data_IF_969463381049
#
_entry.id   IF_969463381049
#
_cell.length_a   1.000
_cell.length_b   1.000
_cell.length_c   1.000
_cell.angle_alpha   90.00
_cell.angle_beta   90.00
_cell.angle_gamma   90.00
#
_symmetry.space_group_name_H-M   'P 1'
#
loop_
_entity.id
_entity.type
_entity.pdbx_description
1 polymer ?
#
# COMPACT_ATOMS: atom_id res chain seq x y z
N UNK A 1 6.85 8.90 3.84
CA UNK A 1 7.40 9.00 5.37
C UNK A 1 7.48 7.53 5.94
N UNK A 2 8.35 7.11 6.33
CA UNK A 2 8.42 6.10 7.33
C UNK A 2 8.77 5.84 9.13
N UNK A 3 8.04 4.80 9.69
CA UNK A 3 7.66 4.52 10.89
C UNK A 3 8.36 3.30 11.64
N UNK A 4 8.64 3.80 13.12
CA UNK A 4 9.13 2.41 13.44
C UNK A 4 8.15 0.93 13.67
N UNK A 5 8.79 -0.10 13.56
CA UNK A 5 7.38 -0.98 13.54
C UNK A 5 6.99 -1.55 15.04
N UNK A 6 7.16 -0.53 15.97
CA UNK A 6 5.85 -0.57 16.84
C UNK A 6 5.50 0.43 17.26
N UNK A 7 4.23 0.10 18.22
CA UNK A 7 3.75 1.45 18.85
C UNK A 7 4.36 2.06 20.25
N UNK A 8 4.06 2.86 20.83
CA UNK A 8 5.23 3.33 22.09
C UNK A 8 4.78 2.10 23.24
N UNK A 9 3.82 1.80 23.34
CA UNK A 9 3.65 0.38 24.32
C UNK A 9 4.25 -0.57 23.58
N UNK A 10 4.87 -1.14 22.37
CA UNK A 10 5.34 -2.18 22.17
C UNK A 10 5.20 -3.21 21.49
N UNK A 11 3.23 -2.74 21.15
CA UNK A 11 2.47 -3.35 20.24
C UNK A 11 3.02 -3.35 18.70
N UNK A 12 3.29 -5.08 18.16
CA UNK A 12 3.27 -4.79 16.81
C UNK A 12 2.60 -4.02 15.91
N UNK A 13 3.57 -2.95 14.84
CA UNK A 13 2.87 -2.38 13.86
C UNK A 13 3.35 -1.97 12.84
N UNK A 14 2.83 -3.14 11.96
CA UNK A 14 2.99 -3.58 10.69
C UNK A 14 3.28 -2.86 9.31
N UNK A 15 3.06 -1.54 9.58
CA UNK A 15 3.03 -0.45 8.93
C UNK A 15 4.18 1.07 8.59
N UNK A 16 4.84 0.58 7.57
CA UNK A 16 6.02 1.05 7.77
C UNK A 16 6.15 2.71 6.95
N UNK A 17 4.73 2.28 5.78
CA UNK A 17 4.32 3.93 4.73
C UNK A 17 3.21 4.31 4.86
N UNK A 18 3.25 5.74 4.95
CA UNK A 18 2.16 6.32 5.30
C UNK A 18 1.70 7.30 4.30
N UNK A 19 0.33 7.67 3.49
CA UNK A 19 0.08 8.80 2.98
C UNK A 19 -0.46 9.81 3.81
N UNK A 20 0.27 11.26 3.86
CA UNK A 20 0.36 12.29 4.35
C UNK A 20 -0.34 13.22 3.96
N UNK A 21 -0.39 13.44 2.80
CA UNK A 21 -1.09 14.39 1.77
C UNK A 21 -2.90 14.09 2.07
N UNK A 22 -3.17 15.09 2.59
CA UNK A 22 -4.98 15.07 3.16
C UNK A 22 -5.48 15.22 1.76
N UNK A 23 -5.19 15.62 0.64
CA UNK A 23 -5.69 15.28 -0.57
C UNK A 23 -5.77 14.26 -1.17
N UNK A 24 -4.36 13.41 -1.36
CA UNK A 24 -4.18 11.83 -1.75
C UNK A 24 -5.27 11.29 -0.71
N UNK A 25 -5.01 11.26 0.60
CA UNK A 25 -5.96 10.39 1.45
C UNK A 25 -7.78 10.62 1.21
N UNK A 26 -8.10 11.41 0.44
CA UNK A 26 -9.16 11.77 0.57
C UNK A 26 -9.67 11.01 -1.00
N UNK A 27 -8.70 11.35 -1.75
CA UNK A 27 -8.95 10.62 -3.20
C UNK A 27 -8.48 8.98 -3.27
N UNK A 28 -7.93 8.46 -2.56
CA UNK A 28 -8.01 7.09 -2.16
C UNK A 28 -9.21 6.33 -1.26
N UNK A 29 -9.77 7.25 -0.42
CA UNK A 29 -10.87 7.12 0.51
C UNK A 29 -11.99 7.03 -0.66
N UNK A 30 -11.87 7.85 -1.57
CA UNK A 30 -12.94 7.55 -2.46
C UNK A 30 -12.90 6.51 -3.31
N UNK A 31 -11.83 6.32 -4.01
CA UNK A 31 -11.75 4.86 -4.76
C UNK A 31 -12.03 3.54 -3.80
N UNK A 32 -11.37 3.67 -2.53
CA UNK A 32 -11.68 2.66 -1.42
C UNK A 32 -13.28 1.98 -1.35
N UNK A 33 -14.07 3.89 -1.62
CA UNK A 33 -15.64 3.71 -1.15
C UNK A 33 -16.13 3.43 -2.68
N UNK A 34 -15.89 3.66 -3.44
CA UNK A 34 -16.06 2.91 -4.82
C UNK A 34 -15.97 1.70 -5.66
N UNK A 35 -14.92 0.57 -4.63
CA UNK A 35 -15.34 -0.53 -4.47
C UNK A 35 -13.99 -1.11 -5.33
N UNK A 36 -13.11 -0.23 -5.78
CA UNK A 36 -11.49 -0.67 -5.85
C UNK A 36 -11.14 -1.73 -5.13
N UNK A 37 -11.24 -1.39 -4.12
CA UNK A 37 -10.03 -2.00 -3.02
C UNK A 37 -11.26 -3.86 -2.89
N UNK A 38 -11.88 -3.89 -3.10
CA UNK A 38 -13.20 -4.80 -2.74
C UNK A 38 -12.58 -5.72 -4.42
N UNK A 39 -12.73 -5.09 -6.09
CA UNK A 39 -12.15 -5.58 -6.67
C UNK A 39 -10.81 -6.22 -6.72
N UNK A 40 -9.88 -5.51 -6.25
CA UNK A 40 -8.55 -5.83 -6.17
C UNK A 40 -8.53 -7.41 -5.58
N UNK A 41 -9.27 -7.00 -4.34
CA UNK A 41 -9.54 -8.58 -3.06
C UNK A 41 -9.96 -9.48 -3.90
N UNK A 42 -11.02 -9.26 -5.03
CA UNK A 42 -11.57 -10.28 -5.59
C UNK A 42 -10.64 -11.51 -6.70
N UNK A 43 -10.02 -10.35 -7.36
CA UNK A 43 -9.03 -10.66 -8.63
C UNK A 43 -7.92 -11.53 -7.71
N UNK A 44 -7.42 -11.10 -6.58
CA UNK A 44 -6.25 -11.70 -6.43
C UNK A 44 -6.61 -13.49 -5.79
N UNK A 45 -7.46 -13.81 -5.80
CA UNK A 45 -8.29 -14.98 -5.41
C UNK A 45 -8.24 -16.25 -7.09
N UNK A 46 -8.15 -15.10 -8.00
CA UNK A 46 -8.10 -15.37 -9.41
C UNK A 46 -7.02 -15.47 -10.33
N UNK A 47 -6.32 -14.26 -10.17
CA UNK A 47 -5.42 -13.75 -10.93
C UNK A 47 -3.68 -14.10 -10.21
N UNK A 48 -3.24 -15.21 -11.09
CA UNK A 48 -2.11 -15.78 -9.72
C UNK A 48 -0.98 -14.98 -10.45
N UNK A 49 -0.85 -14.25 -11.60
CA UNK A 49 -0.15 -12.97 -11.79
C UNK A 49 0.11 -12.07 -11.07
N UNK A 50 -1.25 -11.69 -10.92
CA UNK A 50 -1.03 -10.47 -9.82
C UNK A 50 -1.03 -10.81 -8.66
N UNK A 51 -1.38 -12.60 -7.93
CA UNK A 51 -1.15 -12.80 -6.54
C UNK A 51 0.50 -12.93 -6.32
N UNK A 52 1.72 -13.35 -7.40
CA UNK A 52 2.63 -13.42 -7.33
C UNK A 52 3.36 -12.26 -7.41
N UNK A 53 2.90 -11.57 -8.13
CA UNK A 53 3.31 -9.65 -7.74
C UNK A 53 3.20 -9.05 -6.32
N UNK A 54 2.05 -9.40 -5.92
CA UNK A 54 1.84 -9.26 -4.71
C UNK A 54 2.58 -9.66 -3.08
N UNK A 55 2.91 -11.32 -3.76
CA UNK A 55 3.51 -11.85 -2.92
C UNK A 55 5.39 -11.38 -3.02
N UNK A 56 5.71 -11.23 -4.07
CA UNK A 56 7.00 -10.31 -4.05
C UNK A 56 7.07 -8.99 -3.35
N UNK A 57 5.53 -8.21 -3.72
CA UNK A 57 5.79 -6.79 -2.73
C UNK A 57 5.99 -7.06 -1.41
N UNK A 58 4.94 -7.97 -0.69
CA UNK A 58 4.78 -8.26 0.66
C UNK A 58 6.47 -8.58 1.28
N UNK A 59 6.91 -9.75 0.66
CA UNK A 59 8.22 -10.21 0.52
C UNK A 59 9.32 -9.19 0.98
N UNK A 60 9.43 -8.25 -0.26
CA UNK A 60 10.36 -7.03 -0.27
C UNK A 60 9.90 -5.83 1.10
N UNK A 61 8.95 -5.77 1.37
CA UNK A 61 8.35 -5.13 2.29
C UNK A 61 8.70 -5.81 3.37
N UNK A 62 8.47 -7.15 4.02
CA UNK A 62 8.73 -7.87 5.21
C UNK A 62 10.58 -7.48 5.81
N UNK A 63 11.03 -8.12 4.35
CA UNK A 63 12.22 -8.14 4.41
C UNK A 63 12.98 -6.37 5.14
N UNK A 64 12.52 -5.51 4.81
CA UNK A 64 12.94 -4.21 4.87
C UNK A 64 12.45 -3.68 6.17
N UNK A 65 11.39 -4.07 7.06
CA UNK A 65 10.76 -4.16 8.05
C UNK A 65 11.20 -4.76 8.99
N UNK A 66 11.53 -6.24 8.98
CA UNK A 66 12.43 -6.81 9.72
C UNK A 66 13.97 -6.65 10.04
N UNK A 67 14.62 -5.75 9.11
CA UNK A 67 15.99 -5.49 9.06
C UNK A 67 15.88 -3.93 10.20
N UNK A 68 14.76 -3.26 10.02
CA UNK A 68 14.44 -2.44 11.72
C UNK A 68 14.65 -3.32 12.92
N UNK A 69 13.67 -4.22 13.03
CA UNK A 69 13.18 -4.95 14.16
C UNK A 69 12.83 -6.37 13.31
N UNK A 70 12.84 -7.52 13.64
CA UNK A 70 11.49 -7.99 13.65
C UNK A 70 10.56 -8.21 14.18
N UNK A 71 8.83 -8.01 13.98
CA UNK A 71 8.46 -8.53 14.70
C UNK A 71 7.55 -9.67 15.61
N UNK A 72 8.10 -10.40 14.44
CA UNK A 72 7.85 -12.20 14.69
C UNK A 72 5.92 -12.24 13.77
N UNK A 73 5.91 -11.58 13.26
CA UNK A 73 4.65 -11.79 12.44
C UNK A 73 4.76 -11.72 10.76
N UNK A 74 4.70 -12.15 10.07
CA UNK A 74 4.08 -12.29 8.68
C UNK A 74 3.88 -11.13 7.83
N UNK A 75 2.44 -11.09 8.90
CA UNK A 75 1.38 -9.66 8.44
C UNK A 75 2.51 -8.34 8.08
N UNK A 76 2.25 -7.92 6.93
CA UNK A 76 2.50 -6.45 6.72
C UNK A 76 1.88 -5.52 6.15
N UNK A 77 1.94 -4.42 5.22
CA UNK A 77 0.78 -3.33 5.10
C UNK A 77 -0.30 -3.90 4.90
N UNK A 78 -1.40 -3.64 5.00
CA UNK A 78 -2.63 -3.51 4.13
C UNK A 78 -3.39 -5.07 4.12
N UNK A 79 -2.88 -5.63 4.90
CA UNK A 79 -3.16 -7.50 4.94
C UNK A 79 -2.43 -8.46 4.01
N UNK A 80 -1.20 -7.77 3.42
CA UNK A 80 -0.45 -8.27 2.74
C UNK A 80 -0.12 -9.91 3.16
N UNK A 81 0.24 -11.13 2.61
CA UNK A 81 0.14 -10.91 1.21
C UNK A 81 -1.37 -11.25 0.23
N UNK A 82 -2.58 -11.98 1.37
CA UNK A 82 -3.49 -12.46 0.94
C UNK A 82 -4.73 -11.77 1.19
N UNK A 83 -4.66 -10.69 1.26
CA UNK A 83 -5.96 -9.74 1.87
C UNK A 83 -5.57 -7.68 0.95
N UNK A 84 -5.93 -7.01 0.56
CA UNK A 84 -5.95 -6.06 0.70
C UNK A 84 -7.08 -4.77 1.24
N UNK A 85 -6.90 -4.91 2.68
CA UNK A 85 -7.67 -4.25 3.74
C UNK A 85 -7.79 -2.68 3.70
N UNK A 86 -7.20 -1.95 2.73
CA UNK A 86 -6.96 -0.92 2.75
C UNK A 86 -6.10 -0.44 1.34
N UNK A 87 -6.77 0.73 0.51
CA UNK A 87 -5.97 1.15 -0.16
C UNK A 87 -4.29 2.31 -0.15
N UNK A 88 -5.17 2.83 1.23
CA UNK A 88 -3.63 3.85 1.56
C UNK A 88 -2.35 3.25 1.26
N UNK A 89 -2.02 2.18 2.11
CA UNK A 89 -1.37 1.88 2.43
C UNK A 89 -0.14 1.38 1.58
N UNK A 90 -1.14 0.99 0.50
CA UNK A 90 -0.55 0.22 -0.92
C UNK A 90 -0.48 0.94 -1.69
N UNK A 91 -0.76 2.29 -1.72
CA UNK A 91 -0.18 3.46 -2.57
C UNK A 91 0.90 4.20 -1.64
N UNK A 92 0.99 4.35 -0.67
CA UNK A 92 2.09 4.75 -0.03
C UNK A 92 3.36 3.98 -0.09
N UNK A 93 3.27 2.52 -0.45
CA UNK A 93 4.13 1.85 -0.30
C UNK A 93 4.39 1.75 -1.78
N UNK A 94 3.50 1.98 -3.09
CA UNK A 94 3.76 2.45 -4.28
C UNK A 94 4.91 3.58 -4.82
N UNK A 95 4.49 4.45 -3.98
CA UNK A 95 5.26 6.02 -4.02
C UNK A 95 6.39 5.70 -3.35
N UNK A 96 6.81 5.28 -1.84
CA UNK A 96 8.03 4.75 -1.66
C UNK A 96 8.81 4.17 -2.74
N UNK A 97 8.51 2.95 -2.90
CA UNK A 97 9.47 2.08 -4.03
C UNK A 97 9.38 2.49 -5.21
N UNK A 98 8.46 2.95 -6.07
CA UNK A 98 8.36 3.29 -7.17
C UNK A 98 7.41 2.31 -8.11
N UNK A 99 6.94 2.72 -9.26
CA UNK A 99 6.43 1.77 -9.60
C UNK A 99 6.78 0.36 -10.08
N UNK A 100 5.40 -0.81 -10.39
CA UNK A 100 5.64 -1.91 -10.62
C UNK A 100 6.39 -2.34 -9.01
N UNK A 101 6.57 -2.34 -8.02
CA UNK A 101 6.61 -2.29 -6.87
C UNK A 101 5.57 -3.15 -6.02
N UNK A 102 4.07 -2.32 -6.06
CA UNK A 102 2.99 -2.78 -5.08
C UNK A 102 1.89 -3.03 -6.69
N UNK A 103 1.69 -3.73 -7.20
CA UNK A 103 0.11 -3.86 -8.11
C UNK A 103 -0.69 -2.93 -7.29
N UNK A 104 -0.87 -3.04 -6.39
CA UNK A 104 -2.79 -2.53 -5.58
C UNK A 104 -2.46 -1.38 -5.44
N UNK A 105 -1.26 -0.65 -5.44
CA UNK A 105 -0.78 0.74 -5.12
C UNK A 105 -1.02 1.64 -6.67
N UNK A 106 -0.18 0.86 -7.90
CA UNK A 106 0.50 1.32 -8.67
C UNK A 106 -1.21 1.37 -9.42
N UNK A 107 -2.36 0.53 -9.39
CA UNK A 107 -3.08 0.28 -9.90
C UNK A 107 -4.13 1.52 -9.67
N UNK A 108 -4.23 1.48 -8.38
CA UNK A 108 -4.75 2.80 -7.74
C UNK A 108 -4.26 4.45 -8.05
N UNK A 109 -3.05 4.55 -8.12
CA UNK A 109 -2.41 5.57 -8.80
C UNK A 109 -2.89 5.40 -9.69
N UNK A 110 -2.63 4.32 -10.87
CA UNK A 110 -3.27 4.80 -12.42
C UNK A 110 -4.48 5.36 -12.53
N UNK A 111 -5.40 4.40 -11.93
CA UNK A 111 -6.56 5.17 -12.22
C UNK A 111 -6.99 6.49 -11.84
N UNK A 112 -6.04 7.11 -10.10
CA UNK A 112 -6.29 8.72 -10.39
C UNK A 112 -5.71 9.53 -10.67
N UNK A 113 -4.90 8.85 -12.06
CA UNK A 113 -3.97 9.71 -13.67
C UNK A 113 -5.46 9.89 -14.34
N UNK A 114 -5.77 8.65 -14.91
CA UNK A 114 -6.56 8.44 -15.54
C UNK A 114 -8.03 9.47 -15.66
N UNK A 115 -8.39 9.49 -14.28
CA UNK A 115 -9.66 10.74 -13.90
C UNK A 115 -8.75 12.12 -14.18
N UNK A 116 -7.58 12.30 -13.85
CA UNK A 116 -7.23 13.80 -14.15
C UNK A 116 -6.85 13.85 -13.03
N UNK A 117 -7.43 13.39 -11.78
CA UNK A 117 -7.50 13.67 -10.48
C UNK A 117 -5.63 13.42 -9.92
N UNK A 118 -4.57 13.73 -10.54
CA UNK A 118 -3.83 13.71 -9.82
C UNK A 118 -3.14 14.73 -9.00
N UNK A 119 -2.95 14.58 -7.59
CA UNK A 119 -2.26 15.89 -6.92
C UNK A 119 -1.45 17.04 -7.49
N UNK A 120 -1.66 18.06 -8.04
CA UNK A 120 -0.75 19.08 -8.44
C UNK A 120 -0.07 19.83 -7.18
N UNK A 121 0.96 20.18 -6.86
CA UNK A 121 1.25 21.00 -5.83
C UNK A 121 1.68 20.18 -4.77
N UNK A 122 2.21 20.94 -4.02
CA UNK A 122 2.53 20.16 -2.36
C UNK A 122 2.38 18.22 -1.94
N UNK A 123 1.61 18.03 -2.98
CA UNK A 123 1.38 16.46 -2.83
C UNK A 123 2.39 15.77 -3.62
N UNK A 124 2.08 16.85 -4.80
CA UNK A 124 3.42 15.81 -5.75
C UNK A 124 5.29 16.40 -5.92
N UNK A 125 5.26 14.93 -4.89
CA UNK A 125 6.58 15.05 -5.09
C UNK A 125 7.65 15.79 -6.77
N UNK A 126 7.90 16.68 -6.38
CA UNK A 126 9.09 17.49 -7.52
C UNK A 126 10.43 16.33 -8.12
#
# INVERSE_FOLDING_TARGET
>A
MQTAPRLPDGTPFPTLYYLTCPKLNSLVSTLESGGLMKEQQDRLAHDEELAAAYQRAHESYLAERDAIESLGTQVTAGGMPVRVKCLHVHVAHALAKGPGVNPMGDEALAVLGEQGLWPTGDCAVR
#
